data_IF_712167862713
#
_entry.id   IF_712167862713
#
_cell.length_a   1.000
_cell.length_b   1.000
_cell.length_c   1.000
_cell.angle_alpha   90.00
_cell.angle_beta   90.00
_cell.angle_gamma   90.00
#
_symmetry.space_group_name_H-M   'P 1'
#
loop_
_entity.id
_entity.type
_entity.pdbx_description
1 polymer ?
#
# COMPACT_ATOMS: atom_id res chain seq x y z
N UNK A 1 4.50 19.97 -3.93
CA UNK A 1 5.64 19.03 -3.64
C UNK A 1 5.89 18.60 -1.54
N UNK A 2 6.38 17.66 -1.73
CA UNK A 2 6.20 17.00 -0.38
C UNK A 2 7.39 17.10 0.35
N UNK A 3 7.33 17.66 1.28
CA UNK A 3 8.84 18.00 2.33
C UNK A 3 9.10 16.84 3.00
N UNK A 4 8.24 15.78 3.36
CA UNK A 4 8.53 14.23 4.20
C UNK A 4 7.13 13.20 4.08
N UNK A 5 7.70 11.79 4.10
CA UNK A 5 6.55 10.99 3.71
C UNK A 5 7.14 10.30 4.63
N UNK A 6 5.83 9.49 5.89
CA UNK A 6 5.59 8.44 5.97
C UNK A 6 4.85 7.11 5.27
N UNK A 7 5.66 6.13 4.80
CA UNK A 7 5.06 5.21 4.54
C UNK A 7 4.82 3.66 5.11
N UNK A 8 3.46 3.43 5.02
CA UNK A 8 2.95 2.42 5.88
C UNK A 8 1.73 1.49 4.91
N UNK A 9 2.58 0.15 4.80
CA UNK A 9 2.06 -0.99 4.19
C UNK A 9 1.15 -2.17 4.69
N UNK A 10 0.75 -3.25 4.15
CA UNK A 10 0.13 -3.86 4.70
C UNK A 10 -0.56 -4.05 6.21
N UNK A 11 -1.65 -3.34 6.16
CA UNK A 11 -1.85 -3.11 7.58
C UNK A 11 -2.89 -4.39 7.89
N UNK A 12 -3.53 -4.86 7.24
CA UNK A 12 -4.26 -5.62 6.71
C UNK A 12 -5.51 -5.60 8.24
N UNK A 13 -6.36 -4.38 8.78
CA UNK A 13 -7.24 -4.36 9.72
C UNK A 13 -6.54 -4.41 11.36
N UNK A 14 -5.27 -4.34 11.30
CA UNK A 14 -4.76 -4.58 12.68
C UNK A 14 -4.72 -2.77 13.17
N UNK A 15 -5.74 -2.71 13.93
CA UNK A 15 -5.43 -1.34 14.68
C UNK A 15 -4.74 -1.41 15.45
N UNK A 16 -4.50 -1.85 16.54
CA UNK A 16 -3.56 -1.80 17.38
C UNK A 16 -1.92 -1.74 16.99
N UNK A 17 -1.79 -2.45 15.61
CA UNK A 17 -0.42 -1.89 14.69
C UNK A 17 -0.58 -0.51 14.22
N UNK A 18 -1.19 -0.73 13.74
CA UNK A 18 -1.84 1.00 12.96
C UNK A 18 -1.29 2.39 14.04
N UNK A 19 -2.34 1.94 15.74
CA UNK A 19 -2.24 3.18 16.30
C UNK A 19 -0.79 3.40 16.65
N UNK A 20 -0.26 2.54 16.98
CA UNK A 20 1.38 1.84 17.41
C UNK A 20 2.48 2.54 16.28
N UNK A 21 2.21 2.42 15.38
CA UNK A 21 2.84 3.19 14.38
C UNK A 21 2.40 4.70 14.05
N UNK A 22 1.29 5.06 13.71
CA UNK A 22 0.46 6.62 13.84
C UNK A 22 1.21 7.32 14.94
N UNK A 23 0.87 6.96 16.00
CA UNK A 23 2.02 7.10 17.70
C UNK A 23 3.91 7.85 17.42
N UNK A 24 4.64 6.88 16.59
CA UNK A 24 5.78 7.66 16.43
C UNK A 24 6.21 8.86 16.34
N UNK A 25 7.14 9.75 16.52
CA UNK A 25 6.94 10.78 16.11
C UNK A 25 7.34 11.17 15.02
N UNK A 26 7.76 10.42 13.93
CA UNK A 26 8.26 10.54 13.13
C UNK A 26 7.49 10.21 11.62
N UNK A 27 5.89 9.73 12.30
CA UNK A 27 4.83 9.73 11.34
C UNK A 27 3.79 11.17 11.68
N UNK A 28 4.33 11.38 13.21
CA UNK A 28 3.18 12.46 13.36
C UNK A 28 3.71 13.98 13.45
N UNK A 29 4.84 14.32 12.58
CA UNK A 29 5.53 14.99 12.28
C UNK A 29 4.48 15.87 11.32
N UNK A 30 5.09 17.08 10.40
CA UNK A 30 4.15 17.44 9.24
C UNK A 30 4.52 16.98 7.97
N UNK A 31 3.72 16.09 7.13
CA UNK A 31 4.37 15.60 6.09
C UNK A 31 2.82 14.60 5.59
N UNK A 32 3.74 13.81 4.67
CA UNK A 32 1.88 13.08 4.14
C UNK A 32 2.11 11.67 4.41
N UNK A 33 1.42 11.11 5.08
CA UNK A 33 1.39 9.98 4.66
C UNK A 33 0.77 8.63 3.44
N UNK A 34 1.81 7.61 3.26
CA UNK A 34 1.83 7.47 1.84
C UNK A 34 0.81 5.77 2.22
N UNK A 35 -0.11 4.95 2.16
CA UNK A 35 -0.45 3.80 2.10
C UNK A 35 -0.17 3.03 1.00
N UNK A 36 0.40 1.87 0.73
CA UNK A 36 0.86 1.10 -0.15
C UNK A 36 0.05 0.17 -0.25
N UNK A 37 -1.20 -0.36 0.08
CA UNK A 37 -1.95 -1.27 0.02
C UNK A 37 -2.31 -2.45 1.38
N UNK A 38 -3.59 -3.11 0.87
CA UNK A 38 -3.71 -4.19 1.86
C UNK A 38 -4.09 -3.28 3.17
N UNK A 39 -5.12 -2.77 2.80
CA UNK A 39 -5.45 -1.71 4.62
C UNK A 39 -6.42 -2.59 5.46
N UNK A 40 -7.40 -3.16 4.68
CA UNK A 40 -8.43 -3.36 5.78
C UNK A 40 -8.56 -4.88 5.80
N UNK A 41 -8.31 -5.83 5.07
CA UNK A 41 -8.06 -7.24 4.84
C UNK A 41 -7.93 -7.90 6.10
N UNK A 42 -8.74 -7.93 7.30
CA UNK A 42 -8.35 -8.25 8.88
C UNK A 42 -9.24 -8.19 9.90
N UNK A 43 -8.70 -8.64 11.00
CA UNK A 43 -9.75 -8.85 11.63
C UNK A 43 -10.47 -7.44 12.53
N UNK A 44 -10.10 -6.35 12.30
CA UNK A 44 -10.94 -4.90 12.55
C UNK A 44 -10.52 -3.65 11.22
N UNK A 45 -11.42 -4.32 9.84
CA UNK A 45 -11.20 -3.56 8.80
C UNK A 45 -11.73 -2.18 8.51
N UNK A 46 -13.23 -2.33 9.50
CA UNK A 46 -13.85 -1.07 9.81
C UNK A 46 -13.27 0.15 10.85
N UNK A 47 -12.75 -0.13 11.42
CA UNK A 47 -11.75 0.65 12.42
C UNK A 47 -10.75 1.33 11.83
N UNK A 48 -10.20 0.61 11.21
CA UNK A 48 -8.92 0.79 10.22
C UNK A 48 -9.25 1.82 9.53
N UNK A 49 -10.02 1.58 8.49
CA UNK A 49 -10.51 2.53 7.74
C UNK A 49 -10.94 3.80 8.44
N UNK A 50 -11.84 3.72 9.41
CA UNK A 50 -12.37 5.18 10.27
C UNK A 50 -11.09 5.74 10.59
N UNK A 51 -10.55 5.10 10.80
CA UNK A 51 -8.91 5.71 11.97
C UNK A 51 -7.91 6.44 11.07
N UNK A 52 -7.63 5.77 9.86
CA UNK A 52 -7.37 6.49 8.46
C UNK A 52 -8.05 7.50 7.89
N UNK A 53 -9.45 7.37 7.70
CA UNK A 53 -10.30 8.34 6.96
C UNK A 53 -10.35 9.61 8.09
N UNK A 54 -10.18 9.35 9.06
CA UNK A 54 -9.62 10.91 10.34
C UNK A 54 -8.57 11.52 10.10
N UNK A 55 -7.86 10.93 9.81
CA UNK A 55 -6.66 11.58 8.97
C UNK A 55 -6.62 12.69 7.90
N UNK A 56 -7.82 12.77 7.46
CA UNK A 56 -7.97 13.36 6.05
C UNK A 56 -7.17 13.66 5.04
N UNK A 57 -6.96 14.62 4.47
CA UNK A 57 -5.66 15.10 3.58
C UNK A 57 -4.32 14.81 3.81
N UNK A 58 -4.22 14.32 4.87
CA UNK A 58 -2.80 13.90 5.45
C UNK A 58 -2.40 12.03 4.92
N UNK A 59 -3.43 11.55 4.13
CA UNK A 59 -3.23 10.62 3.46
C UNK A 59 -3.42 10.25 1.99
N UNK A 60 -2.23 9.88 1.48
CA UNK A 60 -2.22 9.29 0.22
C UNK A 60 -2.40 7.46 0.57
N UNK A 61 -4.07 7.62 -0.76
CA UNK A 61 -4.48 6.09 -0.59
C UNK A 61 -3.53 5.10 -2.21
N UNK A 62 -2.90 3.90 -2.00
CA UNK A 62 -3.18 2.96 -3.08
C UNK A 62 -3.66 1.96 -2.67
N UNK A 63 -3.96 1.47 -3.73
CA UNK A 63 -5.04 -0.03 -3.70
C UNK A 63 -3.82 -0.98 -3.68
N UNK A 64 -3.91 -2.26 -2.98
CA UNK A 64 -3.83 -3.35 -2.91
C UNK A 64 -4.31 -4.47 -3.17
N UNK A 65 -3.74 -5.38 -3.47
CA UNK A 65 -4.79 -6.63 -4.06
C UNK A 65 -5.78 -7.40 -3.15
N UNK A 66 -5.77 -7.28 -1.79
CA UNK A 66 -6.95 -7.29 -0.59
C UNK A 66 -7.22 -6.07 -0.88
N UNK A 67 -7.11 -4.99 -1.30
CA UNK A 67 -8.34 -4.28 -0.84
C UNK A 67 -9.19 -4.37 -2.02
N UNK A 68 -9.37 -4.55 -3.09
CA UNK A 68 -9.41 -5.30 -4.57
C UNK A 68 -10.54 -6.66 -3.87
N UNK A 69 -9.94 -7.21 -3.25
CA UNK A 69 -10.67 -8.61 -2.96
C UNK A 69 -11.75 -8.23 -2.33
N UNK A 70 -11.51 -7.28 -1.13
CA UNK A 70 -12.87 -6.88 -0.32
C UNK A 70 -13.63 -6.68 -1.46
N UNK A 71 -13.63 -5.96 -1.71
CA UNK A 71 -14.92 -5.22 -2.92
C UNK A 71 -15.25 -6.29 -3.56
N UNK A 72 -14.51 -7.01 -4.61
CA UNK A 72 -14.95 -7.72 -5.31
C UNK A 72 -15.73 -8.89 -4.65
N UNK A 73 -15.35 -9.15 -3.10
CA UNK A 73 -16.21 -10.15 -2.50
C UNK A 73 -17.09 -9.07 -2.00
N UNK A 74 -17.56 -8.14 -1.29
CA UNK A 74 -18.59 -7.36 -0.96
C UNK A 74 -19.57 -7.23 -2.11
N UNK A 75 -19.24 -7.14 -3.03
CA UNK A 75 -20.31 -6.81 -4.75
C UNK A 75 -20.42 -8.10 -4.72
N UNK A 76 -20.35 -9.08 -4.30
CA UNK A 76 -20.56 -10.61 -4.75
C UNK A 76 -19.85 -11.08 -6.11
N UNK A 77 -18.82 -10.22 -6.56
CA UNK A 77 -17.88 -11.01 -7.90
C UNK A 77 -16.55 -11.68 -7.72
N UNK A 78 -16.84 -12.53 -6.53
CA UNK A 78 -15.90 -13.10 -5.97
C UNK A 78 -16.77 -13.93 -5.16
N UNK A 79 -16.31 -15.43 -5.15
CA UNK A 79 -16.95 -15.93 -3.87
C UNK A 79 -15.69 -16.81 -3.20
N UNK A 80 -14.78 -17.41 -3.29
CA UNK A 80 -13.54 -17.13 -3.09
C UNK A 80 -11.97 -16.11 -3.19
N UNK A 81 -11.23 -16.30 -1.88
CA UNK A 81 -9.72 -15.35 -2.36
C UNK A 81 -9.03 -16.74 -1.17
N UNK A 82 -7.54 -15.85 -1.64
CA UNK A 82 -6.56 -16.77 -0.62
C UNK A 82 -6.81 -16.32 0.76
N UNK A 83 -7.19 -15.41 1.22
CA UNK A 83 -7.17 -14.57 2.68
C UNK A 83 -8.21 -15.62 3.49
N UNK A 84 -8.42 -16.28 4.62
CA UNK A 84 -9.59 -16.80 4.74
C UNK A 84 -10.29 -16.34 6.02
N UNK A 85 -9.44 -14.61 5.88
CA UNK A 85 -10.06 -13.77 6.80
C UNK A 85 -11.55 -12.78 6.01
N UNK A 86 -10.29 -12.33 4.45
CA UNK A 86 -11.21 -11.98 3.54
C UNK A 86 -13.02 -11.69 3.60
N UNK A 87 -13.10 -13.10 3.31
CA UNK A 87 -14.59 -13.19 3.13
C UNK A 87 -15.73 -12.52 4.43
N UNK A 88 -14.75 -12.68 5.32
CA UNK A 88 -15.66 -12.07 7.37
C UNK A 88 -15.07 -10.69 6.96
N UNK A 89 -14.70 -10.05 6.74
CA UNK A 89 -13.64 -8.40 6.83
C UNK A 89 -14.87 -8.03 5.88
N UNK A 90 -15.14 -8.82 4.45
CA UNK A 90 -15.95 -7.82 3.36
C UNK A 90 -16.92 -7.71 4.11
N UNK A 91 -17.58 -8.34 4.73
CA UNK A 91 -18.89 -8.15 5.20
C UNK A 91 -18.97 -7.55 6.67
N UNK A 92 -18.54 -6.70 7.10
CA UNK A 92 -18.24 -6.14 8.18
C UNK A 92 -17.84 -4.13 7.56
N UNK A 93 -17.64 -4.38 6.50
CA UNK A 93 -17.99 -2.96 5.47
C UNK A 93 -18.95 -2.48 5.24
N UNK A 94 -19.30 -0.82 5.53
CA UNK A 94 -20.21 -0.70 5.05
C UNK A 94 -20.19 -0.62 3.20
N UNK A 95 -21.06 0.22 2.82
CA UNK A 95 -21.71 0.72 1.48
C UNK A 95 -20.00 1.66 0.94
N UNK A 96 -20.20 2.76 2.29
CA UNK A 96 -19.37 3.77 1.95
C UNK A 96 -17.52 3.66 1.93
N UNK A 97 -17.81 2.43 3.04
CA UNK A 97 -16.11 1.71 2.44
C UNK A 97 -16.03 1.45 1.68
N UNK A 98 -16.60 0.02 1.23
CA UNK A 98 -16.75 -0.10 -0.25
C UNK A 98 -16.56 0.31 -1.44
N UNK A 99 -17.37 1.44 -1.51
CA UNK A 99 -17.20 2.84 -2.37
C UNK A 99 -15.97 3.29 -1.86
N UNK A 100 -15.48 3.77 -1.51
CA UNK A 100 -14.19 4.36 -0.53
C UNK A 100 -13.51 3.63 -1.66
N UNK A 101 -12.91 2.51 -1.19
CA UNK A 101 -11.75 0.95 -1.76
C UNK A 101 -11.92 0.87 -2.64
N UNK A 102 -12.96 1.20 -3.50
CA UNK A 102 -13.21 0.71 -5.16
C UNK A 102 -12.74 2.09 -5.99
N UNK A 103 -12.33 3.39 -5.21
CA UNK A 103 -11.72 4.17 -5.94
C UNK A 103 -10.76 4.23 -5.95
N UNK A 104 -9.98 3.49 -4.94
CA UNK A 104 -8.42 3.64 -4.65
C UNK A 104 -7.96 3.40 -5.44
N UNK A 105 -6.57 4.81 -5.92
CA UNK A 105 -6.03 5.06 -7.41
C UNK A 105 -4.49 3.65 -7.12
N UNK A 106 -4.31 3.52 -8.52
CA UNK A 106 -2.99 2.70 -8.21
C UNK A 106 -2.44 2.54 -9.45
N UNK A 107 -0.93 2.99 -10.15
CA UNK A 107 -0.08 3.69 -9.19
C UNK A 107 -0.49 4.61 -8.78
N UNK A 108 0.26 5.60 -7.61
CA UNK A 108 -0.05 6.86 -7.36
C UNK A 108 1.87 7.23 -6.99
N UNK A 109 1.56 8.55 -8.26
CA UNK A 109 3.11 9.36 -8.30
C UNK A 109 2.93 10.81 -7.00
N UNK A 110 4.28 10.97 -6.37
CA UNK A 110 4.34 12.33 -6.00
C UNK A 110 5.31 12.48 -6.08
N UNK A 111 5.51 14.02 -6.27
CA UNK A 111 7.18 14.64 -6.13
C UNK A 111 7.32 14.89 -4.90
N UNK A 112 8.38 14.95 -3.99
CA UNK A 112 9.23 14.56 -2.89
C UNK A 112 10.32 15.39 -2.95
N UNK A 113 10.52 16.48 -1.78
CA UNK A 113 11.37 17.09 -1.81
C UNK A 113 13.08 16.14 -2.16
N UNK A 114 13.88 16.59 -2.75
CA UNK A 114 15.33 16.05 -2.62
C UNK A 114 15.06 14.36 -3.42
N UNK A 115 13.67 13.66 -3.86
CA UNK A 115 13.85 12.50 -4.08
C UNK A 115 13.25 12.65 -5.95
N UNK A 116 12.48 14.05 -6.11
CA UNK A 116 11.69 14.21 -6.93
C UNK A 116 10.25 13.32 -7.55
N UNK A 117 10.08 12.98 -8.30
CA UNK A 117 8.98 12.17 -8.74
C UNK A 117 9.22 10.50 -7.79
N UNK A 118 8.52 10.56 -7.40
CA UNK A 118 8.37 9.44 -6.15
C UNK A 118 7.32 8.43 -7.00
N UNK A 119 7.15 7.14 -7.07
CA UNK A 119 6.25 6.24 -7.57
C UNK A 119 5.65 5.39 -6.36
N UNK A 120 4.81 4.87 -6.06
CA UNK A 120 4.33 4.02 -4.82
C UNK A 120 3.12 3.35 -5.59
N UNK A 121 3.44 2.08 -5.41
CA UNK A 121 2.59 1.37 -6.13
C UNK A 121 2.10 -0.03 -4.61
N UNK A 122 1.65 -1.00 -5.07
CA UNK A 122 1.61 -1.95 -3.97
C UNK A 122 2.45 -3.36 -4.11
N UNK A 123 2.63 -3.97 -5.37
CA UNK A 123 3.04 -5.03 -5.45
C UNK A 123 4.21 -4.49 -6.66
N UNK A 124 3.85 -4.33 -7.84
CA UNK A 124 4.76 -3.82 -9.41
C UNK A 124 4.01 -2.38 -9.83
N UNK A 125 4.89 -1.30 -10.41
CA UNK A 125 4.04 -0.34 -11.24
C UNK A 125 3.12 -0.44 -11.99
N UNK A 126 2.82 -1.93 -12.47
CA UNK A 126 1.77 -2.58 -13.81
C UNK A 126 0.61 -3.45 -12.86
N UNK A 127 0.83 -4.15 -11.70
CA UNK A 127 -0.09 -4.57 -11.45
C UNK A 127 0.20 -5.36 -9.80
N UNK A 128 -1.21 -5.62 -9.28
CA UNK A 128 -1.23 -5.23 -8.09
C UNK A 128 -0.79 -6.36 -6.87
N UNK A 129 -0.61 -7.59 -7.51
CA UNK A 129 -0.17 -9.09 -7.22
C UNK A 129 1.08 -9.63 -7.99
N UNK A 130 1.79 -8.98 -8.68
CA UNK A 130 2.83 -9.34 -8.91
C UNK A 130 3.89 -9.48 -8.26
N UNK A 131 4.31 -10.85 -7.99
CA UNK A 131 5.53 -10.89 -6.92
C UNK A 131 6.99 -10.90 -7.29
N UNK A 132 7.45 -9.75 -6.81
CA UNK A 132 9.30 -9.61 -6.81
C UNK A 132 9.46 -9.26 -5.64
N UNK A 133 10.64 -10.34 -5.38
CA UNK A 133 11.58 -10.11 -3.87
C UNK A 133 12.79 -9.90 -3.90
N UNK A 134 13.52 -9.32 -3.05
CA UNK A 134 15.14 -8.18 -3.00
C UNK A 134 15.59 -9.44 -3.64
N UNK A 135 16.27 -10.77 -3.73
CA UNK A 135 16.79 -11.28 -4.28
C UNK A 135 16.67 -12.05 -5.42
N UNK A 136 15.15 -11.01 -5.95
CA UNK A 136 15.22 -11.51 -7.75
C UNK A 136 15.79 -10.81 -8.69
N UNK A 137 16.27 -11.26 -9.61
CA UNK A 137 17.24 -11.05 -10.46
C UNK A 137 17.15 -9.71 -10.87
N UNK A 138 18.11 -9.37 -11.58
CA UNK A 138 18.08 -7.58 -12.50
C UNK A 138 17.16 -7.86 -13.08
N UNK A 139 17.03 -8.75 -14.03
CA UNK A 139 16.27 -8.89 -15.59
C UNK A 139 14.78 -8.60 -14.89
N UNK A 140 14.18 -9.51 -13.59
CA UNK A 140 12.82 -9.52 -13.44
C UNK A 140 12.46 -7.87 -13.12
N UNK A 141 13.32 -7.19 -11.98
CA UNK A 141 13.40 -6.09 -11.85
C UNK A 141 13.62 -5.35 -13.47
N UNK A 142 14.12 -5.17 -14.31
CA UNK A 142 13.96 -4.44 -15.27
C UNK A 142 13.15 -4.95 -16.14
N UNK A 143 12.02 -5.82 -15.91
CA UNK A 143 10.55 -6.23 -16.71
C UNK A 143 9.69 -5.00 -16.19
N UNK A 144 9.65 -5.28 -15.17
CA UNK A 144 8.47 -4.75 -14.17
C UNK A 144 8.74 -3.04 -13.83
N UNK A 145 9.91 -2.91 -14.15
CA UNK A 145 10.50 -1.64 -13.86
C UNK A 145 10.63 -0.39 -15.22
N UNK A 146 10.68 -1.69 -16.26
CA UNK A 146 10.94 -0.80 -17.86
C UNK A 146 10.23 0.05 -18.60
N UNK A 147 9.02 -0.16 -18.02
CA UNK A 147 8.07 1.41 -18.30
C UNK A 147 7.62 2.22 -17.66
N UNK A 148 8.54 2.71 -16.60
CA UNK A 148 8.54 4.01 -16.30
C UNK A 148 9.58 4.89 -16.70
N UNK A 149 8.74 5.97 -16.93
CA UNK A 149 10.21 7.65 -17.33
C UNK A 149 11.67 7.48 -16.63
N UNK A 150 12.60 8.26 -17.25
CA UNK A 150 13.44 8.00 -16.60
C UNK A 150 13.82 8.86 -15.49
N UNK A 151 13.38 9.53 -15.24
CA UNK A 151 13.01 10.75 -13.94
C UNK A 151 12.24 10.24 -12.89
N UNK A 152 11.38 9.16 -12.75
CA UNK A 152 11.29 8.47 -11.66
C UNK A 152 12.86 7.19 -11.18
N UNK A 153 13.45 7.51 -10.05
CA UNK A 153 14.82 6.93 -9.58
C UNK A 153 14.21 5.76 -8.22
N UNK A 154 12.95 6.70 -7.69
CA UNK A 154 12.25 5.95 -7.05
C UNK A 154 11.23 5.63 -6.86
N UNK A 155 10.96 3.81 -6.33
CA UNK A 155 9.80 3.13 -6.30
C UNK A 155 9.57 2.71 -5.24
N UNK A 156 8.72 2.64 -4.50
CA UNK A 156 7.87 2.49 -3.21
C UNK A 156 6.75 1.50 -3.31
N UNK A 157 6.86 0.35 -2.58
CA UNK A 157 5.96 -0.32 -2.85
C UNK A 157 5.93 -1.18 -1.20
N UNK A 158 4.58 -2.45 -1.35
CA UNK A 158 4.71 -3.51 0.00
C UNK A 158 4.11 -4.77 -0.67
N UNK A 159 3.55 -5.43 -0.37
CA UNK A 159 2.88 -6.50 -0.92
C UNK A 159 3.55 -8.03 -0.38
N UNK A 160 5.09 -8.02 -0.35
CA UNK A 160 5.90 -8.92 0.09
C UNK A 160 5.99 -9.26 1.72
N UNK A 161 5.43 -7.79 2.19
CA UNK A 161 5.77 -7.79 3.60
C UNK A 161 7.49 -7.93 4.23
N UNK A 162 8.29 -7.89 3.34
CA UNK A 162 9.97 -7.79 4.09
C UNK A 162 10.13 -6.38 3.71
N UNK A 163 10.75 -6.12 4.82
CA UNK A 163 11.31 -4.81 4.21
C UNK A 163 12.94 -4.68 3.87
N UNK A 164 12.97 -3.48 2.76
CA UNK A 164 14.27 -4.02 2.03
C UNK A 164 14.17 -2.15 1.50
N UNK A 165 15.76 -1.89 1.58
CA UNK A 165 16.24 -1.00 0.28
C UNK A 165 17.05 -1.78 -0.88
N UNK A 166 16.71 -1.72 -2.09
CA UNK A 166 17.61 -2.12 -2.90
C UNK A 166 18.14 -1.34 -4.27
N UNK A 167 18.90 -0.73 -4.56
CA UNK A 167 19.29 -0.74 -6.11
C UNK A 167 19.08 -1.59 -7.49
N UNK A 168 18.22 -1.22 -7.63
CA UNK A 168 17.52 -2.10 -9.01
C UNK A 168 18.20 -1.47 -10.49
N UNK A 169 19.38 -1.55 -10.99
CA UNK A 169 19.58 -0.68 -12.17
C UNK A 169 19.76 0.42 -11.82
N UNK A 170 18.92 1.66 -12.58
CA UNK A 170 19.18 2.97 -12.19
C UNK A 170 17.87 3.50 -10.83
N UNK A 171 17.61 2.53 -10.73
CA UNK A 171 16.34 2.80 -9.90
C UNK A 171 16.78 2.30 -8.27
N UNK A 172 16.07 2.99 -7.35
CA UNK A 172 16.10 2.47 -6.18
C UNK A 172 14.53 1.90 -5.42
N UNK A 173 14.33 0.68 -4.86
CA UNK A 173 13.12 0.32 -4.50
C UNK A 173 12.94 0.17 -3.24
N UNK A 174 12.66 0.40 -2.60
CA UNK A 174 12.02 0.86 -1.07
C UNK A 174 10.69 -0.28 -0.68
N UNK A 175 10.53 -1.05 -0.16
CA UNK A 175 9.67 -1.82 0.29
C UNK A 175 9.86 -1.61 1.97
N UNK A 176 8.57 -1.08 3.07
CA UNK A 176 9.06 -1.10 4.15
C UNK A 176 8.48 -1.83 5.08
N UNK A 177 7.96 -3.15 4.55
CA UNK A 177 7.90 -4.14 5.16
C UNK A 177 6.35 -3.83 5.43
N UNK A 178 5.43 -4.67 6.36
CA UNK A 178 4.11 -4.83 7.06
C UNK A 178 3.94 -4.49 7.74
N UNK A 179 2.50 -3.29 8.52
CA UNK A 179 2.47 -2.81 9.77
C UNK A 179 1.50 -4.02 10.53
N UNK A 180 1.12 -4.85 9.36
CA UNK A 180 -0.26 -5.64 10.56
C UNK A 180 0.27 -6.79 10.48
N UNK A 181 1.04 -7.71 9.73
CA UNK A 181 1.23 -8.80 9.36
C UNK A 181 2.73 -9.57 9.28
N UNK A 182 3.50 -10.30 9.61
CA UNK A 182 4.95 -10.60 9.71
C UNK A 182 5.26 -11.11 8.31
#
# INVERSE_FOLDING_TARGET
MVASVAVLSDIHGVLPALDAVLAEPGVQRPGRIVLTGDIAAGPQPTEVLDRLLGLGDRVTWVRGNADRELVELAQGQADDVHDPIAPWAARQLSADHVDWLARLPYPVMLEVDGFGPVLFCHATPRDDEEVVVVDSRLERWAEVLGGLPEEVRTVVRGHTHMPFIRLAHTRQVVNPGSVGIA
#
